data_IF_573812817247
#
_entry.id   IF_573812817247
#
_cell.length_a   1.000
_cell.length_b   1.000
_cell.length_c   1.000
_cell.angle_alpha   90.00
_cell.angle_beta   90.00
_cell.angle_gamma   90.00
#
_symmetry.space_group_name_H-M   'P 1'
#
loop_
_entity.id
_entity.type
_entity.pdbx_description
1 polymer ?
#
# COMPACT_ATOMS: atom_id res chain seq x y z
N UNK A 1 15.20 -18.52 63.12
CA UNK A 1 15.22 -18.68 61.05
C UNK A 1 14.05 -17.62 61.06
N UNK A 2 13.87 -17.00 60.23
CA UNK A 2 12.90 -16.08 59.92
C UNK A 2 12.45 -15.83 58.19
N UNK A 3 11.15 -16.41 57.91
CA UNK A 3 11.12 -16.33 56.78
C UNK A 3 10.40 -14.84 56.02
N UNK A 4 11.33 -14.78 55.10
CA UNK A 4 11.15 -13.59 54.32
C UNK A 4 9.67 -13.80 53.45
N UNK A 5 8.78 -13.37 53.60
CA UNK A 5 7.52 -13.37 52.11
C UNK A 5 7.65 -12.34 51.28
N UNK A 6 8.47 -12.65 50.07
CA UNK A 6 8.49 -11.86 49.44
C UNK A 6 6.78 -11.46 48.27
N UNK A 7 6.39 -10.29 48.38
CA UNK A 7 5.26 -10.20 48.07
C UNK A 7 5.40 -9.47 46.77
N UNK A 8 4.97 -10.10 45.83
CA UNK A 8 5.19 -10.07 44.16
C UNK A 8 4.27 -8.92 43.82
N UNK A 9 3.95 -7.83 43.66
CA UNK A 9 3.54 -6.77 43.53
C UNK A 9 3.01 -7.25 41.65
N UNK A 10 2.28 -7.71 41.55
CA UNK A 10 1.38 -8.14 39.90
C UNK A 10 1.10 -6.58 39.64
N UNK A 11 1.90 -5.63 38.84
CA UNK A 11 1.44 -4.43 37.88
C UNK A 11 0.54 -4.82 37.39
N UNK A 12 -0.74 -4.35 37.45
CA UNK A 12 -1.47 -4.30 36.17
C UNK A 12 -1.40 -3.59 35.46
N UNK A 13 -1.44 -3.81 33.95
CA UNK A 13 -1.30 -3.28 33.25
C UNK A 13 -2.20 -2.61 32.31
N UNK A 14 -2.11 -1.32 32.20
CA UNK A 14 -3.40 -0.41 32.07
C UNK A 14 -4.26 -0.83 30.82
N UNK A 15 -5.21 -1.38 30.96
CA UNK A 15 -6.34 -1.70 29.90
C UNK A 15 -6.34 -0.72 28.98
N UNK A 16 -5.80 -1.74 27.77
CA UNK A 16 -5.31 -0.34 26.07
C UNK A 16 -6.66 -0.20 25.93
N UNK A 17 -7.18 0.82 26.10
CA UNK A 17 -8.56 1.55 25.36
C UNK A 17 -8.88 0.56 24.14
N UNK A 18 -9.96 0.17 24.17
CA UNK A 18 -10.42 -0.86 22.93
C UNK A 18 -10.13 -0.18 22.04
N UNK A 19 -9.26 -0.51 21.08
CA UNK A 19 -8.71 0.11 19.94
C UNK A 19 -10.48 -0.32 18.76
N UNK A 20 -10.49 0.75 18.03
CA UNK A 20 -11.52 1.00 17.20
C UNK A 20 -10.81 1.28 15.39
N UNK A 21 -11.53 0.13 14.68
CA UNK A 21 -10.67 -0.02 13.81
C UNK A 21 -11.22 0.86 12.58
N UNK A 22 -9.87 1.82 12.40
CA UNK A 22 -10.19 3.29 11.28
C UNK A 22 -9.67 2.47 10.19
N UNK A 23 -10.35 3.17 9.12
CA UNK A 23 -10.09 2.79 7.52
C UNK A 23 -9.03 3.75 6.90
N UNK A 24 -8.33 3.54 6.05
CA UNK A 24 -7.70 4.83 5.36
C UNK A 24 -8.71 5.46 4.92
N UNK A 25 -8.34 6.28 4.36
CA UNK A 25 -9.06 7.81 3.66
C UNK A 25 -9.21 7.10 2.29
N UNK A 26 -10.66 7.27 1.29
CA UNK A 26 -10.65 7.17 0.37
C UNK A 26 -11.32 8.34 -0.18
N UNK A 27 -11.18 9.08 0.28
CA UNK A 27 -11.99 10.81 0.21
C UNK A 27 -11.24 11.00 -1.45
N UNK A 28 -12.81 11.26 -2.75
CA UNK A 28 -12.48 11.85 -3.54
C UNK A 28 -11.96 12.82 -3.76
N UNK A 29 -12.35 13.77 -2.92
CA UNK A 29 -11.33 15.29 -2.86
C UNK A 29 -10.48 15.15 -1.61
N UNK A 30 -9.14 14.99 -2.14
CA UNK A 30 -8.10 14.00 -1.33
C UNK A 30 -7.67 16.22 -0.60
N UNK A 31 -7.36 15.88 0.16
CA UNK A 31 -6.30 17.13 0.80
C UNK A 31 -5.15 17.21 0.08
N UNK A 32 -4.75 17.85 -0.10
CA UNK A 32 -3.28 18.10 -0.53
C UNK A 32 -2.90 19.62 -0.12
N UNK A 33 -2.11 19.42 1.18
CA UNK A 33 -1.92 21.10 1.53
C UNK A 33 -0.42 20.69 1.88
N UNK A 34 0.41 22.20 1.67
CA UNK A 34 2.01 22.11 2.73
C UNK A 34 1.83 23.09 3.33
N UNK A 35 2.75 22.94 4.45
CA UNK A 35 2.99 23.33 5.40
C UNK A 35 3.92 23.45 6.26
N UNK A 36 5.06 24.61 6.04
CA UNK A 36 6.58 24.51 6.42
C UNK A 36 6.94 23.80 4.80
N UNK A 37 7.83 23.00 5.68
CA UNK A 37 8.26 21.86 5.11
C UNK A 37 7.80 20.43 4.99
N UNK A 38 6.53 20.50 5.65
CA UNK A 38 5.20 18.97 5.57
C UNK A 38 4.33 18.88 4.67
N UNK A 39 4.09 17.82 3.89
CA UNK A 39 2.98 17.68 2.80
C UNK A 39 2.21 17.10 3.54
N UNK A 40 1.06 17.14 3.46
CA UNK A 40 0.12 16.39 4.09
C UNK A 40 -1.05 15.81 2.70
N UNK A 41 -1.13 14.22 2.51
CA UNK A 41 -1.80 13.69 1.55
C UNK A 41 -2.81 13.11 1.96
N UNK A 42 -4.20 13.21 1.84
CA UNK A 42 -5.11 12.73 3.07
C UNK A 42 -6.39 12.02 2.05
N UNK A 43 -6.70 11.10 1.55
CA UNK A 43 -8.01 10.74 0.45
C UNK A 43 -7.63 10.03 -0.25
N UNK A 44 -8.37 9.76 -1.17
CA UNK A 44 -7.90 8.67 -2.57
C UNK A 44 -6.82 9.16 -3.61
N UNK A 45 -6.48 8.26 -4.04
CA UNK A 45 -5.41 8.68 -5.64
C UNK A 45 -6.30 8.29 -6.33
N UNK A 46 -6.53 9.79 -7.01
CA UNK A 46 -7.19 10.05 -8.42
C UNK A 46 -6.57 11.25 -8.89
N UNK A 47 -7.07 11.35 -10.04
CA UNK A 47 -6.87 12.80 -10.89
C UNK A 47 -6.71 14.09 -10.20
N UNK A 48 -7.43 13.69 -9.28
CA UNK A 48 -8.05 15.65 -8.57
C UNK A 48 -6.81 15.76 -7.28
N UNK A 49 -6.45 14.14 -6.56
CA UNK A 49 -5.42 14.18 -5.88
C UNK A 49 -3.54 14.96 -6.79
N UNK A 50 -4.04 14.01 -7.80
CA UNK A 50 -2.60 14.47 -8.69
C UNK A 50 -2.63 15.97 -9.42
N UNK A 51 -3.54 16.41 -9.81
CA UNK A 51 -3.53 17.41 -9.68
C UNK A 51 -2.81 18.59 -8.79
N UNK A 52 -4.20 18.56 -7.58
CA UNK A 52 -3.78 19.56 -6.63
C UNK A 52 -2.55 19.23 -6.01
N UNK A 53 -1.76 17.80 -5.87
CA UNK A 53 -0.26 17.71 -5.73
C UNK A 53 0.81 18.31 -6.67
N UNK A 54 0.52 18.52 -7.88
CA UNK A 54 1.39 18.70 -8.95
C UNK A 54 1.37 20.66 -8.90
N UNK A 55 0.24 20.66 -8.37
CA UNK A 55 -0.27 22.30 -8.41
C UNK A 55 0.48 22.88 -7.02
N UNK A 56 0.24 22.26 -5.76
CA UNK A 56 1.21 22.81 -4.57
C UNK A 56 2.64 22.35 -4.57
N UNK A 57 3.09 21.89 -5.68
CA UNK A 57 4.36 21.69 -5.16
C UNK A 57 4.96 22.28 -6.81
N UNK A 58 4.82 23.15 -7.72
CA UNK A 58 4.78 23.28 -9.02
C UNK A 58 5.77 24.89 -8.63
N UNK A 59 5.32 25.20 -7.58
CA UNK A 59 6.25 26.61 -7.10
C UNK A 59 7.29 27.04 -5.93
N UNK A 60 7.47 25.55 -5.23
CA UNK A 60 8.24 25.26 -4.44
C UNK A 60 9.64 25.38 -4.60
N UNK A 61 10.34 25.84 -3.61
CA UNK A 61 12.34 25.70 -4.13
C UNK A 61 12.25 24.37 -3.68
N UNK A 62 13.44 24.09 -4.64
CA UNK A 62 13.66 22.30 -4.17
C UNK A 62 14.22 21.84 -3.19
N UNK A 63 14.01 21.03 -2.41
CA UNK A 63 13.73 20.36 -1.09
C UNK A 63 13.33 21.53 0.43
N UNK A 64 12.33 22.10 -0.30
CA UNK A 64 11.31 22.67 0.97
C UNK A 64 10.61 21.56 1.26
N UNK A 65 9.87 20.71 0.22
CA UNK A 65 9.10 19.78 1.70
C UNK A 65 10.25 18.69 1.51
N UNK A 66 10.57 17.80 2.75
CA UNK A 66 11.43 17.12 3.46
C UNK A 66 10.43 16.30 4.35
N UNK A 67 9.02 16.44 4.45
CA UNK A 67 8.35 15.46 5.66
C UNK A 67 6.66 15.20 4.68
N UNK A 68 6.08 13.91 4.56
CA UNK A 68 5.26 13.90 4.23
C UNK A 68 4.46 12.92 5.15
N UNK A 69 3.01 13.45 5.36
CA UNK A 69 2.37 12.94 6.39
C UNK A 69 1.37 12.36 5.01
N UNK A 70 0.76 10.86 5.39
CA UNK A 70 -0.21 10.38 4.25
C UNK A 70 -1.08 9.46 5.44
N UNK A 71 -2.42 9.62 4.56
CA UNK A 71 -3.33 8.76 5.42
C UNK A 71 -4.29 8.44 3.63
N UNK A 72 -4.17 7.11 3.00
CA UNK A 72 -4.32 6.55 2.08
C UNK A 72 -4.89 5.41 1.88
N UNK A 73 -6.41 5.06 1.49
CA UNK A 73 -6.83 4.09 1.02
C UNK A 73 -6.00 3.42 -0.49
N UNK A 74 -5.50 3.84 -0.98
CA UNK A 74 -4.75 4.11 -2.50
C UNK A 74 -6.05 4.57 -3.41
N UNK A 75 -6.39 3.98 -4.65
CA UNK A 75 -7.11 4.35 -5.76
C UNK A 75 -6.14 4.41 -6.68
N UNK A 76 -6.33 4.77 -8.11
CA UNK A 76 -6.05 4.81 -9.64
C UNK A 76 -4.76 4.28 -9.27
N UNK A 77 -4.27 3.68 -10.63
CA UNK A 77 -2.71 3.53 -10.88
C UNK A 77 -2.27 4.58 -11.40
N UNK A 78 -3.05 5.04 -12.77
CA UNK A 78 -1.92 5.77 -13.61
C UNK A 78 -1.77 7.21 -12.40
N UNK A 79 -2.67 7.87 -11.98
CA UNK A 79 -2.67 8.71 -10.73
C UNK A 79 -1.30 8.62 -9.90
N UNK A 80 -1.31 7.43 -9.23
CA UNK A 80 -0.66 6.36 -8.21
C UNK A 80 0.89 6.83 -8.63
N UNK A 81 1.11 6.30 -9.51
CA UNK A 81 2.65 6.50 -10.13
C UNK A 81 2.89 7.59 -10.85
N UNK A 82 2.16 8.78 -10.84
CA UNK A 82 2.48 10.26 -11.31
C UNK A 82 3.07 10.94 -9.95
N UNK A 83 2.22 10.81 -8.87
CA UNK A 83 2.24 11.17 -7.72
C UNK A 83 3.31 10.33 -7.10
N UNK A 84 3.68 9.00 -7.18
CA UNK A 84 4.88 8.82 -6.80
C UNK A 84 6.32 9.16 -7.41
N UNK A 85 5.93 9.39 -8.54
CA UNK A 85 6.82 10.01 -9.34
C UNK A 85 7.19 11.13 -8.84
N UNK A 86 6.57 11.97 -8.29
CA UNK A 86 6.50 13.33 -7.87
C UNK A 86 7.08 13.34 -6.54
N UNK A 87 6.79 12.24 -5.73
CA UNK A 87 7.48 12.59 -4.39
C UNK A 87 8.61 11.31 -4.41
N UNK A 88 9.29 10.86 -5.56
CA UNK A 88 10.78 10.45 -5.77
C UNK A 88 11.25 11.56 -5.53
N UNK A 89 11.35 12.27 -6.54
CA UNK A 89 11.64 13.90 -6.71
C UNK A 89 12.11 15.06 -5.35
N UNK A 90 10.99 15.00 -4.85
CA UNK A 90 10.72 15.50 -3.35
C UNK A 90 11.99 14.50 -2.10
N UNK A 91 11.50 13.07 -2.23
CA UNK A 91 12.22 12.52 -1.59
C UNK A 91 11.87 12.85 0.14
N UNK A 92 10.29 12.38 0.33
CA UNK A 92 10.38 13.14 1.95
C UNK A 92 10.52 12.08 2.59
N UNK A 93 10.79 12.47 4.16
CA UNK A 93 10.32 11.18 5.02
C UNK A 93 8.84 11.13 5.60
N UNK A 94 8.68 10.34 5.10
CA UNK A 94 7.45 9.82 5.30
C UNK A 94 6.37 9.01 6.58
N UNK A 95 5.11 9.72 7.08
CA UNK A 95 4.55 9.30 8.39
C UNK A 95 3.39 8.74 7.49
N UNK A 96 3.18 7.41 7.99
CA UNK A 96 1.49 6.79 8.17
C UNK A 96 0.76 7.14 8.92
N UNK A 97 -0.71 7.65 9.17
CA UNK A 97 -0.84 8.07 9.97
C UNK A 97 -2.06 7.36 10.50
N UNK A 98 -2.94 6.38 9.57
CA UNK A 98 -3.80 5.79 9.74
C UNK A 98 -3.88 4.63 8.70
N UNK A 99 -3.72 5.10 7.84
CA UNK A 99 -2.94 3.93 6.67
C UNK A 99 -2.53 4.42 5.30
N UNK A 100 -1.85 3.71 4.69
CA UNK A 100 -1.28 3.56 2.94
C UNK A 100 -1.53 2.20 2.64
N UNK A 101 -2.57 2.10 1.78
CA UNK A 101 -3.11 0.65 0.87
C UNK A 101 -2.63 0.52 -0.23
N UNK A 102 -3.24 -0.11 -1.19
CA UNK A 102 -3.02 -0.20 -2.58
C UNK A 102 -1.99 0.04 -3.39
N UNK A 103 -2.51 1.06 -3.96
CA UNK A 103 -1.56 2.58 -4.82
C UNK A 103 -0.87 3.58 -4.15
N UNK A 104 -1.34 3.73 -2.89
CA UNK A 104 -0.40 4.31 -2.00
C UNK A 104 0.67 3.43 -1.59
N UNK A 105 0.60 2.37 -1.07
CA UNK A 105 1.63 1.02 -1.00
C UNK A 105 2.02 0.69 -2.19
N UNK A 106 1.78 0.88 -3.41
CA UNK A 106 2.30 0.64 -3.99
C UNK A 106 3.48 1.72 -4.92
N UNK A 107 3.32 2.94 -4.75
CA UNK A 107 3.91 3.85 -5.67
C UNK A 107 4.29 5.38 -4.76
N UNK A 108 3.70 5.16 -3.46
CA UNK A 108 4.24 6.76 -2.38
C UNK A 108 4.97 6.03 -1.33
N UNK A 109 4.60 5.06 -0.80
CA UNK A 109 5.60 4.79 0.36
C UNK A 109 7.07 4.11 -0.43
N UNK A 110 7.20 3.63 -1.17
CA UNK A 110 8.60 3.09 -1.80
C UNK A 110 9.13 4.42 -2.61
N UNK A 111 8.47 5.59 -2.95
CA UNK A 111 8.93 7.15 -3.12
C UNK A 111 9.68 7.44 -2.63
N UNK A 112 9.59 7.47 -1.13
CA UNK A 112 9.93 8.66 0.17
C UNK A 112 11.50 8.31 0.07
N UNK A 113 12.24 8.92 0.37
CA UNK A 113 13.44 9.00 1.86
C UNK A 113 13.84 7.46 2.80
N UNK A 114 12.53 7.52 3.20
CA UNK A 114 12.08 6.99 4.73
C UNK A 114 10.60 6.49 4.78
N UNK A 115 10.40 5.71 5.87
CA UNK A 115 8.71 5.50 5.86
C UNK A 115 8.97 5.24 7.88
N UNK A 116 7.83 5.74 8.38
CA UNK A 116 7.53 5.42 9.77
C UNK A 116 6.17 5.22 10.11
N UNK A 117 5.45 4.11 10.56
CA UNK A 117 4.45 3.58 10.88
C UNK A 117 4.06 3.99 12.00
N UNK A 118 3.26 5.16 12.27
CA UNK A 118 2.09 5.29 13.51
C UNK A 118 1.41 4.42 14.40
N UNK A 119 1.82 4.17 15.59
CA UNK A 119 0.57 3.48 16.46
C UNK A 119 -0.67 3.57 15.51
N UNK A 120 -0.96 2.16 15.62
CA UNK A 120 -2.13 1.75 15.37
C UNK A 120 -2.33 2.05 13.61
N UNK A 121 -1.40 2.70 12.59
CA UNK A 121 -1.68 2.59 11.59
C UNK A 121 -0.76 1.61 10.55
N UNK A 122 -0.93 1.22 9.85
CA UNK A 122 -1.00 -0.25 8.68
C UNK A 122 -0.32 0.52 7.44
N UNK A 123 0.78 -0.06 6.88
CA UNK A 123 1.17 -0.04 4.90
C UNK A 123 0.73 -1.91 4.92
N UNK A 124 0.12 -1.29 3.52
CA UNK A 124 -0.61 -3.33 2.88
C UNK A 124 -0.87 -2.77 1.48
N UNK A 125 -0.65 -4.71 1.19
CA UNK A 125 -1.37 -4.35 -0.88
C UNK A 125 -1.82 -5.30 -0.44
N UNK A 126 -2.50 -5.35 -2.07
CA UNK A 126 -3.39 -6.37 -2.29
C UNK A 126 -3.27 -6.74 -3.61
N UNK A 127 -1.79 -6.40 -4.45
CA UNK A 127 -1.73 -6.61 -5.71
C UNK A 127 -1.57 -5.08 -6.53
N UNK A 128 -0.81 -5.09 -7.56
CA UNK A 128 -0.73 -4.02 -8.68
C UNK A 128 -1.02 -4.71 -10.03
N UNK A 129 -1.11 -3.78 -11.00
CA UNK A 129 -1.17 -4.07 -12.31
C UNK A 129 -0.42 -5.30 -12.69
N UNK A 130 0.76 -5.45 -12.49
CA UNK A 130 1.35 -7.01 -12.77
C UNK A 130 0.98 -7.92 -12.32
N UNK A 131 0.08 -8.03 -11.31
CA UNK A 131 -0.85 -9.39 -10.63
C UNK A 131 -1.33 -9.94 -11.88
N UNK A 132 -1.85 -9.24 -12.80
CA UNK A 132 -3.15 -9.31 -13.25
C UNK A 132 -1.99 -11.06 -14.33
N UNK A 133 -0.82 -9.89 -14.79
CA UNK A 133 -0.34 -10.92 -16.11
C UNK A 133 0.32 -12.44 -15.08
N UNK A 134 0.39 -11.73 -13.54
CA UNK A 134 1.09 -13.22 -12.79
C UNK A 134 0.14 -13.92 -12.51
N UNK A 135 -1.00 -13.73 -12.31
CA UNK A 135 -2.43 -14.90 -12.02
C UNK A 135 -2.37 -15.65 -13.51
N UNK A 136 -2.56 -14.83 -14.51
CA UNK A 136 -3.06 -15.05 -16.10
C UNK A 136 -1.67 -16.26 -16.13
N UNK A 137 -0.15 -15.86 -16.19
CA UNK A 137 0.42 -17.05 -15.64
C UNK A 137 0.21 -18.28 -15.22
N UNK A 138 0.29 -18.20 -13.96
CA UNK A 138 0.04 -19.26 -12.88
C UNK A 138 -1.48 -20.25 -13.55
N UNK A 139 -2.73 -19.43 -13.88
CA UNK A 139 -3.42 -19.93 -14.50
C UNK A 139 -3.34 -21.10 -15.93
N UNK A 140 -2.35 -21.06 -16.90
CA UNK A 140 -1.48 -20.91 -17.58
C UNK A 140 -2.69 -20.13 -18.96
N UNK A 141 -2.87 -19.31 -18.65
CA UNK A 141 -3.92 -18.07 -19.93
C UNK A 141 -3.05 -17.01 -20.27
N UNK A 142 -3.52 -16.44 -21.24
CA UNK A 142 -2.84 -14.95 -21.47
C UNK A 142 -3.50 -14.10 -21.24
N UNK A 143 -3.25 -12.45 -20.68
CA UNK A 143 -3.61 -11.55 -20.02
C UNK A 143 -5.36 -11.11 -20.35
N UNK A 144 -5.49 -11.47 -21.64
CA UNK A 144 -6.59 -11.44 -22.58
C UNK A 144 -7.24 -12.25 -21.73
N UNK A 145 -7.16 -13.37 -22.21
CA UNK A 145 -7.90 -14.63 -21.41
C UNK A 145 -8.77 -14.57 -19.78
N UNK A 146 -7.60 -14.32 -19.07
CA UNK A 146 -7.54 -13.89 -17.64
C UNK A 146 -8.62 -12.71 -17.63
N UNK A 147 -8.31 -11.51 -18.34
CA UNK A 147 -9.37 -10.54 -18.28
C UNK A 147 -10.82 -10.90 -18.91
N UNK A 148 -10.81 -11.58 -19.84
CA UNK A 148 -12.15 -11.88 -20.57
C UNK A 148 -13.05 -12.84 -19.14
N UNK A 149 -12.16 -13.97 -18.68
CA UNK A 149 -13.09 -14.35 -17.74
C UNK A 149 -13.29 -14.14 -15.97
N UNK A 150 -12.31 -12.82 -15.75
CA UNK A 150 -12.64 -12.08 -14.64
C UNK A 150 -14.04 -11.25 -14.78
N UNK A 151 -14.24 -10.59 -16.03
CA UNK A 151 -15.07 -9.62 -16.85
C UNK A 151 -16.40 -10.84 -16.79
N UNK A 152 -16.44 -11.74 -17.37
CA UNK A 152 -17.35 -12.73 -17.86
C UNK A 152 -18.42 -13.09 -16.81
N UNK A 153 -17.83 -13.28 -15.77
CA UNK A 153 -18.93 -13.46 -14.25
C UNK A 153 -20.16 -12.42 -14.00
N UNK A 154 -19.43 -10.69 -14.56
CA UNK A 154 -19.90 -9.62 -13.96
C UNK A 154 -20.49 -8.58 -15.02
N UNK A 155 -19.90 -8.56 -16.05
CA UNK A 155 -20.45 -7.93 -17.47
C UNK A 155 -21.49 -8.28 -17.89
N UNK A 156 -21.95 -9.89 -18.02
CA UNK A 156 -23.00 -10.62 -18.22
C UNK A 156 -24.41 -10.17 -18.67
N UNK A 157 -24.66 -9.14 -17.46
CA UNK A 157 -26.03 -9.05 -17.41
C UNK A 157 -26.29 -7.14 -17.92
N UNK A 158 -24.86 -6.38 -18.16
CA UNK A 158 -25.29 -5.07 -18.38
C UNK A 158 -25.36 -5.20 -19.99
N UNK A 159 -25.06 -5.93 -20.89
CA UNK A 159 -24.91 -5.51 -22.17
C UNK A 159 -23.21 -5.39 -22.51
N UNK A 160 -22.39 -5.28 -21.86
CA UNK A 160 -21.09 -4.78 -22.22
C UNK A 160 -20.56 -5.79 -23.75
N UNK A 161 -20.18 -4.96 -24.89
CA UNK A 161 -19.06 -5.76 -25.64
C UNK A 161 -18.05 -6.20 -25.20
N UNK A 162 -17.48 -7.19 -24.29
CA UNK A 162 -16.58 -7.59 -23.61
C UNK A 162 -15.04 -7.74 -24.75
N UNK A 163 -15.37 -7.85 -26.06
CA UNK A 163 -13.82 -7.80 -27.16
C UNK A 163 -13.42 -6.43 -27.32
N UNK A 164 -14.53 -5.58 -27.24
CA UNK A 164 -14.67 -4.23 -27.52
C UNK A 164 -14.06 -3.84 -26.69
N UNK A 165 -14.49 -3.98 -25.27
CA UNK A 165 -13.26 -3.82 -24.01
C UNK A 165 -12.10 -3.93 -23.56
N UNK A 166 -12.10 -5.65 -24.68
CA UNK A 166 -10.23 -6.09 -24.26
C UNK A 166 -9.54 -5.79 -25.26
N UNK A 167 -10.38 -5.09 -26.51
CA UNK A 167 -8.96 -4.03 -27.20
C UNK A 167 -8.63 -3.19 -26.56
N UNK A 168 -9.63 -2.25 -25.68
CA UNK A 168 -9.08 -1.34 -25.21
C UNK A 168 -8.07 -1.38 -23.60
N UNK A 169 -8.73 -2.60 -23.32
CA UNK A 169 -8.49 -2.34 -21.36
C UNK A 169 -6.63 -3.08 -21.35
N UNK A 170 -6.53 -4.40 -22.57
CA UNK A 170 -5.43 -5.13 -22.66
C UNK A 170 -3.84 -4.08 -22.98
N UNK A 171 -4.28 -3.21 -24.03
CA UNK A 171 -2.81 -2.32 -24.24
C UNK A 171 -3.09 -1.04 -23.29
N UNK A 172 -4.00 -1.53 -22.64
CA UNK A 172 -3.95 0.19 -21.49
C UNK A 172 -2.87 -0.39 -20.11
N UNK A 173 -3.40 -1.78 -20.13
CA UNK A 173 -2.81 -2.69 -18.34
C UNK A 173 -1.45 -2.47 -18.76
N UNK A 174 -1.05 -3.39 -20.38
CA UNK A 174 0.49 -3.18 -20.68
C UNK A 174 1.23 -2.12 -19.90
N UNK A 175 0.34 -1.00 -21.05
CA UNK A 175 1.20 0.41 -20.42
C UNK A 175 1.69 0.84 -19.16
N UNK A 176 0.15 0.53 -18.09
CA UNK A 176 0.29 0.92 -17.10
C UNK A 176 1.33 -0.35 -16.37
N UNK A 177 1.88 -1.58 -16.66
CA UNK A 177 2.29 -1.88 -16.25
C UNK A 177 4.20 -1.97 -16.48
N UNK A 178 4.35 -1.09 -17.40
CA UNK A 178 5.66 -0.80 -18.51
C UNK A 178 6.12 0.66 -17.31
N UNK A 179 4.58 1.59 -17.23
CA UNK A 179 5.04 2.62 -16.26
C UNK A 179 5.28 2.56 -14.74
N UNK A 180 4.74 1.31 -14.11
CA UNK A 180 4.83 0.89 -12.50
C UNK A 180 6.29 0.53 -12.99
N UNK A 181 7.30 -0.43 -13.89
CA UNK A 181 8.56 -0.56 -13.90
C UNK A 181 9.01 0.11 -14.17
N UNK A 182 8.72 1.49 -14.96
CA UNK A 182 9.87 2.75 -15.35
C UNK A 182 9.70 3.42 -13.57
N UNK A 183 8.80 3.53 -12.80
CA UNK A 183 8.46 4.16 -11.77
C UNK A 183 9.77 3.50 -10.54
N UNK A 184 9.90 1.81 -10.79
CA UNK A 184 10.38 1.43 -9.85
C UNK A 184 11.97 1.03 -9.99
N UNK A 185 12.25 1.17 -11.41
CA UNK A 185 13.81 1.65 -11.94
C UNK A 185 14.29 2.70 -11.42
N UNK A 186 13.03 3.68 -11.76
CA UNK A 186 14.13 5.54 -11.28
C UNK A 186 13.87 5.31 -10.04
N UNK A 187 13.55 4.55 -8.94
CA UNK A 187 13.32 4.58 -7.32
C UNK A 187 14.58 3.69 -6.83
N UNK A 188 15.22 3.11 -7.75
CA UNK A 188 16.25 2.05 -7.50
C UNK A 188 15.64 0.45 -6.72
N UNK A 189 14.34 0.47 -6.99
CA UNK A 189 13.80 -1.12 -6.58
C UNK A 189 14.14 -2.15 -7.46
N UNK A 190 14.71 -3.03 -6.94
CA UNK A 190 14.91 -4.22 -7.35
C UNK A 190 13.98 -4.72 -8.42
N UNK A 191 13.28 -5.23 -7.88
CA UNK A 191 11.24 -5.51 -7.80
C UNK A 191 10.28 -4.81 -6.93
N UNK A 192 9.30 -6.04 -7.81
CA UNK A 192 7.79 -5.30 -7.10
C UNK A 192 7.21 -6.46 -5.99
N UNK A 193 8.29 -6.90 -5.52
CA UNK A 193 8.28 -8.62 -5.09
C UNK A 193 6.81 -8.44 -3.80
N UNK A 194 6.78 -7.56 -2.91
CA UNK A 194 6.32 -6.87 -2.08
C UNK A 194 4.73 -6.68 -2.61
N UNK A 195 4.79 -5.90 -3.75
CA UNK A 195 3.25 -5.77 -4.37
C UNK A 195 2.54 -6.60 -4.89
N UNK A 196 3.31 -7.85 -5.52
CA UNK A 196 2.55 -8.72 -6.15
C UNK A 196 2.55 -9.96 -5.32
N UNK A 197 2.89 -10.36 -3.76
CA UNK A 197 3.43 -11.54 -3.00
C UNK A 197 2.18 -12.56 -2.98
N UNK A 198 1.26 -11.80 -2.57
CA UNK A 198 0.08 -12.59 -2.46
C UNK A 198 -1.36 -12.67 -3.32
N UNK A 199 -0.80 -12.27 -4.88
CA UNK A 199 -1.96 -12.60 -5.59
C UNK A 199 -1.75 -13.96 -6.30
N UNK A 200 -3.43 -14.34 -6.68
CA UNK A 200 -4.01 -15.58 -6.76
C UNK A 200 -4.38 -16.04 -5.95
N UNK A 201 -5.30 -17.55 -6.59
CA UNK A 201 -6.44 -18.03 -5.91
C UNK A 201 -5.79 -18.87 -4.40
N UNK A 202 -4.18 -19.25 -4.31
CA UNK A 202 -4.05 -19.33 -2.74
C UNK A 202 -4.28 -18.58 -1.69
N UNK A 203 -4.19 -17.11 -2.30
CA UNK A 203 -3.84 -16.00 -1.17
C UNK A 203 -5.51 -15.62 -1.02
N UNK A 204 -6.18 -15.54 -2.18
CA UNK A 204 -7.81 -15.21 -1.95
C UNK A 204 -8.47 -16.04 -0.95
N UNK A 205 -8.31 -17.62 -0.71
CA UNK A 205 -8.68 -18.28 -0.02
C UNK A 205 -8.20 -18.11 1.57
N UNK A 206 -7.03 -17.25 1.63
CA UNK A 206 -6.64 -16.88 3.16
C UNK A 206 -6.87 -15.90 3.46
N UNK A 207 -7.58 -15.10 2.80
CA UNK A 207 -8.17 -13.87 3.36
C UNK A 207 -9.86 -13.52 4.03
N UNK A 208 -10.26 -13.39 4.89
CA UNK A 208 -11.22 -13.83 5.40
C UNK A 208 -11.86 -12.03 6.28
N UNK A 209 -12.95 -12.22 6.53
CA UNK A 209 -13.49 -11.56 7.07
C UNK A 209 -13.51 -10.01 6.56
N UNK A 210 -13.28 -9.17 7.72
CA UNK A 210 -12.38 -7.68 7.51
C UNK A 210 -11.15 -7.15 6.46
N UNK A 211 -9.92 -8.51 6.37
CA UNK A 211 -9.02 -8.64 5.99
C UNK A 211 -9.16 -7.51 4.22
N UNK A 212 -8.15 -6.77 4.39
CA UNK A 212 -7.63 -5.79 2.87
C UNK A 212 -7.03 -7.03 1.75
N UNK A 213 -5.68 -7.17 2.58
CA UNK A 213 -4.94 -7.46 1.85
C UNK A 213 -3.92 -7.95 2.58
N UNK A 214 -2.40 -8.30 2.38
CA UNK A 214 -1.55 -8.37 3.23
C UNK A 214 -0.12 -7.15 3.82
N UNK A 215 0.61 -7.42 4.67
CA UNK A 215 1.44 -7.03 5.20
C UNK A 215 2.59 -7.92 4.96
N UNK A 216 3.95 -7.22 5.95
CA UNK A 216 5.35 -8.20 6.28
C UNK A 216 5.49 -6.90 7.82
N UNK A 217 6.28 -7.95 8.23
CA UNK A 217 7.02 -7.23 9.44
C UNK A 217 7.84 -6.36 9.03
N UNK A 218 8.12 -5.65 9.68
CA UNK A 218 9.96 -4.47 9.20
C UNK A 218 10.74 -5.25 8.76
N UNK A 219 11.42 -6.14 9.34
CA UNK A 219 12.69 -6.80 8.99
C UNK A 219 12.18 -7.67 7.57
N UNK A 220 11.33 -8.08 7.45
CA UNK A 220 10.71 -8.94 6.21
C UNK A 220 10.65 -7.41 5.05
N UNK A 221 9.85 -6.64 5.42
CA UNK A 221 9.84 -5.22 4.25
C UNK A 221 11.50 -4.88 3.91
N UNK A 222 12.29 -5.09 5.03
CA UNK A 222 13.79 -4.56 4.34
C UNK A 222 14.32 -5.53 4.03
N UNK A 223 14.13 -6.94 3.84
CA UNK A 223 14.66 -8.35 3.72
C UNK A 223 13.87 -8.05 1.86
N UNK A 224 12.82 -7.41 1.48
CA UNK A 224 12.46 -7.28 0.13
C UNK A 224 12.47 -5.79 -0.58
N UNK A 225 13.60 -4.97 0.16
CA UNK A 225 14.32 -4.12 -0.54
C UNK A 225 13.41 -2.60 -0.48
N UNK A 226 12.16 -2.61 0.80
CA UNK A 226 12.19 -1.47 0.90
C UNK A 226 12.73 -0.81 1.89
N UNK A 227 12.66 0.36 1.46
CA UNK A 227 13.58 1.60 2.39
C UNK A 227 13.67 1.18 3.70
N UNK A 228 14.34 2.37 4.70
CA UNK A 228 14.19 2.33 6.13
C UNK A 228 12.67 2.43 6.67
N UNK A 229 11.94 1.45 7.09
CA UNK A 229 10.83 1.30 7.43
C UNK A 229 11.02 1.47 9.62
N UNK A 230 9.92 2.23 9.79
CA UNK A 230 10.62 2.34 11.16
C UNK A 230 8.72 2.19 11.38
N UNK A 231 8.85 1.14 13.06
CA UNK A 231 7.08 1.11 13.47
C UNK A 231 7.14 2.36 14.76
N UNK A 232 6.15 3.01 14.74
CA UNK A 232 6.32 4.05 16.04
C UNK A 232 5.33 3.60 17.33
N UNK A 233 5.12 2.66 17.33
CA UNK A 233 4.17 2.45 18.47
C UNK A 233 4.87 0.90 19.29
N UNK A 234 4.82 0.86 20.03
CA UNK A 234 5.22 -0.37 21.00
C UNK A 234 4.89 -2.13 20.66
N UNK A 235 5.59 -2.54 21.14
CA UNK A 235 6.05 -3.79 20.60
C UNK A 235 6.57 -4.19 19.05
N UNK A 236 6.08 -5.42 18.54
CA UNK A 236 6.35 -5.54 16.84
C UNK A 236 5.00 -5.16 15.95
N UNK A 237 5.37 -4.72 14.97
CA UNK A 237 4.52 -3.64 14.08
C UNK A 237 3.47 -5.01 13.63
N UNK A 238 4.11 -5.86 12.82
CA UNK A 238 2.64 -7.01 12.95
C UNK A 238 2.09 -7.41 14.24
N UNK A 239 2.50 -7.08 15.20
CA UNK A 239 1.19 -7.09 16.49
C UNK A 239 0.46 -6.12 16.72
N UNK A 240 0.23 -5.02 16.22
CA UNK A 240 -0.39 -3.85 16.11
C UNK A 240 -1.74 -4.17 16.06
N UNK A 241 -3.11 -3.75 16.24
CA UNK A 241 -4.35 -4.30 15.91
C UNK A 241 -4.95 -3.37 14.63
N UNK A 242 -4.18 -2.59 14.12
CA UNK A 242 -4.35 -2.26 12.62
C UNK A 242 -4.14 -3.15 11.61
N UNK A 243 -2.80 -3.81 11.81
CA UNK A 243 -2.36 -4.54 11.05
C UNK A 243 -2.65 -5.67 10.95
N UNK A 244 -3.63 -6.58 12.07
CA UNK A 244 -3.80 -7.70 12.54
C UNK A 244 -5.90 -7.73 11.82
N UNK A 245 -6.17 -6.67 11.77
CA UNK A 245 -7.27 -6.30 11.61
C UNK A 245 -7.64 -6.46 10.17
N UNK A 246 -6.81 -5.34 9.57
CA UNK A 246 -6.99 -5.17 8.01
C UNK A 246 -5.72 -5.86 7.01
N UNK A 247 -4.97 -6.49 7.63
CA UNK A 247 -4.21 -7.19 6.81
C UNK A 247 -3.79 -8.85 6.93
N UNK A 248 -2.82 -9.82 6.27
CA UNK A 248 -2.62 -10.82 6.85
C UNK A 248 -0.89 -11.03 6.80
N UNK A 249 -0.45 -11.50 7.42
CA UNK A 249 1.17 -11.76 7.64
C UNK A 249 1.61 -12.87 6.57
N UNK A 250 2.42 -11.88 5.80
CA UNK A 250 3.19 -12.60 4.57
C UNK A 250 4.64 -12.64 5.29
N UNK A 251 5.66 -13.33 4.25
CA UNK A 251 6.77 -13.45 4.38
C UNK A 251 7.33 -13.33 2.85
N UNK A 252 8.69 -13.36 2.89
CA UNK A 252 9.32 -13.49 1.43
C UNK A 252 9.60 -15.02 1.09
N UNK A 253 9.14 -15.64 1.93
CA UNK A 253 9.17 -17.11 1.16
C UNK A 253 7.66 -17.56 0.68
N UNK A 254 6.17 -16.65 1.45
CA UNK A 254 5.02 -16.82 0.59
C UNK A 254 5.56 -16.10 -0.60
N UNK A 255 6.02 -15.08 -0.71
CA UNK A 255 6.30 -14.33 -2.45
C UNK A 255 6.58 -15.29 -3.42
N UNK A 256 7.78 -16.62 -3.07
CA UNK A 256 8.36 -17.23 -4.14
C UNK A 256 7.20 -17.94 -4.90
N UNK A 257 7.49 -18.25 -6.40
CA UNK A 257 6.39 -18.59 -7.16
C UNK A 257 5.98 -20.56 -7.14
#
# INVERSE_FOLDING_TARGET
>A
MRALAIAALLAASPASADWVPVKPSTDANPIVKIDGDTLTYIGGINAAGLTALSDAVRELPRGQVTKMVVNSGGGDTKPGIYIGSIIADLKPDLTIEVGCFSSCANFIAPAAASITIRENAFLGWHGNDRGFQIVAKQLGLTLRDHLRNSVAGGAADDGTDIEAWLNEAVPTLETLIAEEAALYDRIGLANDTFAVCGVGPRFDERLGGAQLGWGFSIADMARLGLLPVRYNGPGAYEANPAFQHWLIRLTPEDCLP
#
